data_IF_010806693868
#
_entry.id   IF_010806693868
#
_cell.length_a   1.000
_cell.length_b   1.000
_cell.length_c   1.000
_cell.angle_alpha   90.00
_cell.angle_beta   90.00
_cell.angle_gamma   90.00
#
_symmetry.space_group_name_H-M   'P 1'
#
loop_
_entity.id
_entity.type
_entity.pdbx_description
1 polymer ?
#
# COMPACT_ATOMS: atom_id res chain seq x y z
N UNK A 1 41.51 8.04 16.04
CA UNK A 1 40.43 8.92 15.76
C UNK A 1 40.18 7.35 14.65
N UNK A 2 39.10 6.67 15.61
CA UNK A 2 38.44 5.75 14.93
C UNK A 2 37.34 6.25 14.52
N UNK A 3 36.62 6.19 13.36
CA UNK A 3 35.64 7.05 12.45
C UNK A 3 34.60 5.24 12.42
N UNK A 4 33.25 5.24 12.91
CA UNK A 4 32.70 4.34 12.63
C UNK A 4 32.00 4.46 11.82
N UNK A 5 31.98 3.36 10.47
CA UNK A 5 31.53 3.61 9.47
C UNK A 5 30.11 2.69 9.37
N UNK A 6 29.60 3.03 9.70
CA UNK A 6 27.69 3.09 10.06
C UNK A 6 27.10 3.84 10.11
N UNK A 7 27.16 5.42 9.81
CA UNK A 7 26.06 6.29 10.22
C UNK A 7 25.39 6.19 9.07
N UNK A 8 24.18 4.77 9.41
CA UNK A 8 23.02 5.26 8.45
C UNK A 8 22.27 6.44 8.53
N UNK A 9 22.85 7.34 7.45
CA UNK A 9 22.38 8.73 7.44
C UNK A 9 20.66 8.44 6.70
N UNK A 10 19.41 8.76 7.47
CA UNK A 10 18.27 9.08 7.27
C UNK A 10 17.75 10.21 6.71
N UNK A 11 17.30 10.14 5.31
CA UNK A 11 17.66 11.20 4.58
C UNK A 11 16.19 11.19 4.44
N UNK A 12 14.61 12.17 4.82
CA UNK A 12 13.99 12.16 4.77
C UNK A 12 13.01 12.84 3.55
N UNK A 13 13.22 12.33 2.43
CA UNK A 13 12.57 13.33 1.27
C UNK A 13 10.91 12.97 1.14
N UNK A 14 10.58 14.50 0.67
CA UNK A 14 9.05 14.53 0.26
C UNK A 14 8.86 13.55 -0.69
N UNK A 15 7.30 12.59 -0.71
CA UNK A 15 7.07 11.35 -1.49
C UNK A 15 7.14 11.87 -2.81
N UNK A 16 6.64 13.19 -2.90
CA UNK A 16 6.89 13.91 -4.56
C UNK A 16 7.96 14.35 -5.24
N UNK A 17 8.97 13.76 -4.52
CA UNK A 17 10.58 13.98 -5.18
C UNK A 17 10.77 12.44 -5.07
N UNK A 18 10.76 11.77 -4.03
CA UNK A 18 11.88 10.05 -3.42
C UNK A 18 10.45 8.74 -4.48
N UNK A 19 9.21 9.39 -4.50
CA UNK A 19 8.70 8.10 -5.34
C UNK A 19 8.65 8.06 -6.67
N UNK A 20 9.01 9.19 -7.45
CA UNK A 20 9.21 8.95 -9.35
C UNK A 20 10.73 7.97 -8.86
N UNK A 21 11.94 8.33 -7.85
CA UNK A 21 12.89 8.12 -8.33
C UNK A 21 12.55 6.40 -7.85
N UNK A 22 11.82 6.09 -7.26
CA UNK A 22 11.83 4.51 -7.06
C UNK A 22 10.88 3.98 -8.01
N UNK A 23 10.13 4.86 -8.81
CA UNK A 23 9.46 4.18 -9.93
C UNK A 23 10.42 4.29 -10.86
N UNK A 24 11.03 4.65 -10.96
CA UNK A 24 12.40 4.71 -11.92
C UNK A 24 13.34 3.44 -11.80
N UNK A 25 13.34 2.87 -10.82
CA UNK A 25 13.98 1.44 -10.02
C UNK A 25 13.50 0.59 -10.49
N UNK A 26 11.97 0.40 -10.60
CA UNK A 26 10.89 -0.62 -10.31
C UNK A 26 11.05 -0.15 -12.36
N UNK A 27 11.14 0.55 -12.47
CA UNK A 27 10.89 0.26 -14.50
C UNK A 27 12.34 -0.27 -14.84
N UNK A 28 13.43 0.08 -14.13
CA UNK A 28 14.90 -0.57 -14.45
C UNK A 28 15.04 -2.44 -14.20
N UNK A 29 13.53 -3.00 -13.52
CA UNK A 29 13.28 -4.31 -12.88
C UNK A 29 14.09 -4.81 -11.41
N UNK A 30 14.13 -3.69 -10.91
CA UNK A 30 14.38 -3.76 -9.38
C UNK A 30 13.49 -3.74 -9.02
N UNK A 31 13.38 -4.11 -7.34
CA UNK A 31 12.40 -4.01 -6.24
C UNK A 31 12.74 -2.98 -5.56
N UNK A 32 11.56 -2.62 -4.63
CA UNK A 32 11.77 -1.56 -4.04
C UNK A 32 11.36 -1.51 -2.49
N UNK A 33 11.73 -1.65 -1.38
CA UNK A 33 10.67 -1.70 -0.14
C UNK A 33 10.56 -0.26 0.59
N UNK A 34 9.48 0.13 0.58
CA UNK A 34 8.71 1.33 1.28
C UNK A 34 8.16 1.52 2.10
N UNK A 35 8.45 1.96 3.59
CA UNK A 35 7.66 2.18 4.88
C UNK A 35 6.55 2.73 4.52
N UNK A 36 5.54 2.24 4.88
CA UNK A 36 4.23 2.33 4.86
C UNK A 36 3.49 3.97 5.77
N UNK A 37 2.86 4.78 5.08
CA UNK A 37 2.28 5.57 5.74
C UNK A 37 0.82 6.04 5.59
N UNK A 38 0.30 6.43 6.66
CA UNK A 38 -0.80 6.70 6.79
C UNK A 38 -1.55 5.62 7.31
N UNK A 39 -3.18 5.45 7.29
CA UNK A 39 -4.06 4.55 8.21
C UNK A 39 -5.15 4.08 7.03
N UNK A 40 -4.49 4.01 5.71
CA UNK A 40 -5.81 4.13 4.75
C UNK A 40 -5.74 2.41 4.48
N UNK A 41 -4.98 1.35 4.65
CA UNK A 41 -4.28 -0.31 4.28
C UNK A 41 -4.60 -0.94 5.99
N UNK A 42 -5.07 -0.03 7.13
CA UNK A 42 -5.53 -0.87 8.54
C UNK A 42 -7.01 -1.74 8.56
N UNK A 43 -6.68 -2.46 8.92
CA UNK A 43 -6.24 -2.75 9.98
C UNK A 43 -4.96 -3.52 9.98
N UNK A 44 -5.15 -4.39 8.94
CA UNK A 44 -3.77 -5.08 8.47
C UNK A 44 -1.99 -4.74 8.39
N UNK A 45 -2.01 -3.35 8.05
CA UNK A 45 -0.98 -2.82 7.98
C UNK A 45 -1.04 -1.31 8.42
N UNK A 46 -0.02 -0.95 9.56
CA UNK A 46 0.72 0.36 10.08
C UNK A 46 1.45 1.34 9.65
N UNK A 47 0.84 2.57 9.90
CA UNK A 47 1.59 3.72 9.88
C UNK A 47 3.28 3.55 10.39
N UNK A 48 3.97 3.73 9.73
CA UNK A 48 5.68 3.49 10.49
C UNK A 48 6.02 2.60 11.20
N UNK A 49 5.16 1.37 10.92
CA UNK A 49 5.73 0.41 11.37
C UNK A 49 5.79 -0.83 10.79
N UNK A 50 5.10 -1.36 9.51
CA UNK A 50 4.89 -1.85 8.72
C UNK A 50 5.80 -1.39 7.03
N UNK A 51 6.58 -2.10 6.48
CA UNK A 51 6.95 -2.33 5.05
C UNK A 51 6.27 -2.66 3.95
N UNK A 52 6.22 -1.71 2.55
CA UNK A 52 5.65 -2.91 1.37
C UNK A 52 7.18 -3.22 0.60
N UNK A 53 7.35 -4.36 0.02
CA UNK A 53 7.72 -4.98 -0.82
C UNK A 53 7.37 -4.64 -2.20
N UNK A 54 7.81 -3.54 -3.20
CA UNK A 54 7.12 -3.03 -4.56
C UNK A 54 7.95 -3.88 -5.50
N UNK A 55 6.97 -4.32 -6.71
CA UNK A 55 7.48 -4.96 -7.79
C UNK A 55 6.53 -4.08 -8.91
N UNK A 56 7.65 -3.74 -10.32
CA UNK A 56 6.54 -3.13 -11.15
C UNK A 56 5.78 -4.71 -11.43
N UNK A 57 4.61 -3.71 -11.86
CA UNK A 57 2.77 -4.80 -11.99
C UNK A 57 2.53 -4.32 -13.73
N UNK A 58 2.82 -5.53 -14.67
CA UNK A 58 2.87 -5.24 -15.63
C UNK A 58 0.92 -5.71 -15.72
N UNK A 59 0.35 -6.61 -14.76
CA UNK A 59 -1.14 -6.90 -15.19
C UNK A 59 -1.69 -7.17 -13.90
N UNK A 60 -2.27 -6.04 -13.25
CA UNK A 60 -3.10 -5.37 -12.14
C UNK A 60 -4.28 -6.33 -12.52
N UNK A 61 -4.81 -7.11 -10.89
CA UNK A 61 -5.32 -7.50 -11.10
C UNK A 61 -6.42 -7.47 -9.32
N UNK A 62 -8.23 -7.40 -9.67
CA UNK A 62 -8.51 -7.09 -8.68
C UNK A 62 -8.28 -8.20 -7.37
N UNK A 63 -8.20 -7.66 -6.24
CA UNK A 63 -7.34 -7.66 -4.84
C UNK A 63 -6.01 -6.98 -4.61
N UNK A 64 -5.45 -7.10 -5.80
CA UNK A 64 -3.88 -6.40 -6.23
C UNK A 64 -3.37 -5.57 -4.72
N UNK A 65 -2.92 -5.29 -4.02
CA UNK A 65 -2.25 -4.05 -3.39
C UNK A 65 -1.53 -3.31 -4.23
N UNK A 66 -1.56 -2.09 -4.57
CA UNK A 66 -0.93 -1.42 -5.69
C UNK A 66 -0.75 0.39 -5.27
N UNK A 67 0.91 0.77 -5.87
CA UNK A 67 1.17 2.33 -5.27
C UNK A 67 0.28 2.52 -6.86
N UNK A 68 -0.17 3.79 -6.63
CA UNK A 68 -1.10 4.30 -8.11
C UNK A 68 -1.09 5.62 -7.75
N UNK A 69 -0.76 6.10 -8.52
CA UNK A 69 -0.95 7.95 -8.89
C UNK A 69 -2.09 8.43 -9.18
N UNK A 70 -2.87 8.91 -8.17
CA UNK A 70 -4.65 8.76 -8.31
C UNK A 70 -4.43 10.51 -8.53
N UNK A 71 -3.79 11.26 -8.68
CA UNK A 71 -3.61 12.82 -9.36
C UNK A 71 -2.09 13.02 -9.51
N UNK A 72 -1.34 14.31 -10.08
CA UNK A 72 -0.16 14.43 -10.50
C UNK A 72 0.42 14.93 -8.76
N UNK A 73 1.63 13.77 -8.28
CA UNK A 73 2.27 13.92 -7.43
C UNK A 73 1.67 13.21 -6.02
N UNK A 74 0.44 12.65 -6.34
CA UNK A 74 -0.33 12.18 -5.15
C UNK A 74 -0.29 10.77 -5.50
N UNK A 75 0.52 9.80 -4.58
CA UNK A 75 0.64 8.22 -4.70
C UNK A 75 -0.21 8.13 -3.52
N UNK A 76 -0.76 6.86 -3.86
CA UNK A 76 -1.53 6.01 -2.84
C UNK A 76 -1.28 4.51 -2.93
N UNK A 77 -1.34 3.40 -1.67
CA UNK A 77 -1.10 2.32 -1.85
C UNK A 77 -2.51 1.46 -1.14
N UNK A 78 -2.93 0.91 -2.43
CA UNK A 78 -4.93 0.59 -2.47
C UNK A 78 -4.61 -0.68 -2.64
N UNK A 79 -6.12 -1.54 -2.43
CA UNK A 79 -6.46 -2.24 -3.07
C UNK A 79 -7.32 -1.84 -4.61
N UNK A 80 -6.72 -2.84 -5.52
CA UNK A 80 -7.85 -3.08 -6.38
C UNK A 80 -9.08 -3.70 -6.29
N UNK A 81 -10.28 -2.64 -6.39
CA UNK A 81 -11.78 -3.35 -6.63
C UNK A 81 -12.19 -3.51 -7.16
N UNK A 82 -12.04 -2.85 -8.08
CA UNK A 82 -12.42 -3.19 -9.38
C UNK A 82 -12.01 -2.36 -10.90
N UNK A 83 -12.16 -3.27 -11.81
CA UNK A 83 -11.50 -3.11 -13.32
C UNK A 83 -12.51 -2.84 -13.98
N UNK A 84 -12.80 -1.95 -15.04
CA UNK A 84 -13.43 -1.71 -16.20
C UNK A 84 -12.76 -0.81 -17.18
N UNK A 85 -13.00 -1.66 -18.36
CA UNK A 85 -11.91 -1.48 -19.61
C UNK A 85 -10.15 -0.97 -19.18
N UNK A 86 -10.24 0.50 -19.02
CA UNK A 86 -9.06 1.03 -18.79
C UNK A 86 -8.71 1.52 -16.98
N UNK A 87 -10.33 1.71 -16.66
CA UNK A 87 -10.07 2.49 -15.28
C UNK A 87 -10.57 1.52 -14.46
N UNK A 88 -10.00 2.24 -13.25
CA UNK A 88 -9.73 1.35 -11.63
C UNK A 88 -9.95 1.88 -10.58
N UNK A 89 -10.57 1.49 -9.69
CA UNK A 89 -11.43 1.17 -8.65
C UNK A 89 -10.66 1.10 -7.60
N UNK A 90 -10.26 2.06 -6.83
CA UNK A 90 -9.30 1.57 -5.74
C UNK A 90 -9.53 2.21 -4.36
N UNK A 91 -9.24 1.09 -3.36
CA UNK A 91 -9.67 1.08 -1.87
C UNK A 91 -9.09 1.04 -1.01
N UNK A 92 -8.67 1.65 0.08
CA UNK A 92 -8.09 1.62 1.51
C UNK A 92 -8.58 0.31 1.85
N UNK A 93 -8.05 -0.32 2.67
CA UNK A 93 -8.67 -1.64 3.73
C UNK A 93 -8.81 -0.79 4.79
N UNK A 94 -8.65 0.14 5.56
CA UNK A 94 -9.06 0.82 6.40
C UNK A 94 -9.92 2.48 6.03
N UNK A 95 -10.29 2.28 4.12
CA UNK A 95 -10.95 3.53 4.15
C UNK A 95 -12.42 3.13 3.97
N UNK A 96 -13.93 4.14 3.64
CA UNK A 96 -14.86 3.54 3.29
C UNK A 96 -15.29 4.22 1.89
N UNK A 97 -14.38 5.00 1.47
CA UNK A 97 -14.28 6.04 0.24
C UNK A 97 -13.88 5.29 -0.31
N UNK A 98 -14.24 5.23 -2.18
CA UNK A 98 -13.27 4.85 -3.06
C UNK A 98 -12.28 6.14 -3.90
N UNK A 99 -11.25 5.36 -4.84
CA UNK A 99 -10.47 6.14 -5.20
C UNK A 99 -10.26 5.79 -7.06
N UNK A 100 -10.34 6.63 -7.84
CA UNK A 100 -10.47 6.04 -9.17
C UNK A 100 -8.89 6.78 -10.01
N UNK A 101 -8.13 5.92 -10.93
CA UNK A 101 -7.50 6.24 -11.48
C UNK A 101 -7.63 5.29 -13.20
N UNK A 102 -6.80 5.89 -13.98
CA UNK A 102 -6.33 4.45 -14.93
C UNK A 102 -5.48 3.40 -14.75
N UNK A 103 -5.41 2.81 -15.70
CA UNK A 103 -4.81 1.32 -15.41
C UNK A 103 -2.92 1.73 -15.63
N UNK A 104 -2.94 2.86 -16.68
CA UNK A 104 -1.18 3.64 -16.53
C UNK A 104 -1.05 3.84 -15.59
N UNK A 105 -1.92 4.58 -14.67
CA UNK A 105 -1.71 5.29 -13.18
C UNK A 105 -1.26 4.46 -12.11
N UNK A 106 -0.86 2.88 -12.62
CA UNK A 106 -0.69 1.93 -11.38
C UNK A 106 1.34 1.95 -11.72
N UNK A 107 1.28 2.13 -10.72
CA UNK A 107 3.10 2.20 -10.93
C UNK A 107 4.18 0.99 -10.80
N UNK A 108 2.82 0.37 -9.46
CA UNK A 108 3.30 -0.91 -8.85
C UNK A 108 2.67 -1.93 -8.25
N UNK A 109 3.08 -3.20 -7.88
CA UNK A 109 2.43 -4.05 -7.12
C UNK A 109 3.36 -4.20 -5.75
N UNK A 110 2.76 -4.32 -4.38
CA UNK A 110 2.79 -5.20 -3.50
C UNK A 110 3.08 -6.51 -3.35
N UNK A 111 4.18 -7.01 -3.92
CA UNK A 111 4.27 -8.63 -3.92
C UNK A 111 4.41 -9.15 -2.31
N UNK A 112 4.91 -8.35 -1.52
CA UNK A 112 4.69 -8.91 0.37
C UNK A 112 5.21 -7.50 1.42
N UNK A 113 4.71 -7.94 2.41
CA UNK A 113 4.56 -7.07 3.28
C UNK A 113 5.84 -7.27 4.83
N UNK A 114 6.49 -6.37 5.17
CA UNK A 114 7.22 -6.49 6.53
C UNK A 114 6.73 -6.10 7.52
N UNK A 115 5.99 -7.10 8.62
CA UNK A 115 5.92 -6.25 9.33
C UNK A 115 6.26 -6.36 10.66
N UNK A 116 6.36 -5.50 11.69
CA UNK A 116 7.24 -5.09 12.72
C UNK A 116 7.57 -6.57 13.81
N UNK A 117 8.98 -6.80 13.95
CA UNK A 117 9.40 -7.90 14.42
C UNK A 117 9.03 -9.44 13.83
N UNK A 118 8.88 -9.32 12.83
CA UNK A 118 9.03 -10.27 11.38
C UNK A 118 9.90 -10.16 10.23
N UNK A 119 11.03 -10.62 9.99
CA UNK A 119 12.09 -10.57 9.25
C UNK A 119 11.68 -11.73 8.17
N UNK A 120 10.35 -12.34 7.98
CA UNK A 120 9.82 -12.73 7.18
C UNK A 120 8.45 -11.96 6.22
N UNK A 121 9.24 -12.28 4.81
CA UNK A 121 7.81 -11.41 4.46
C UNK A 121 6.54 -11.86 4.26
N UNK A 122 5.09 -11.65 4.29
CA UNK A 122 4.12 -11.99 4.30
C UNK A 122 3.83 -11.33 2.83
N UNK A 123 3.63 -12.60 2.54
CA UNK A 123 3.33 -12.66 0.97
C UNK A 123 2.44 -12.39 0.45
N UNK A 124 1.75 -11.13 -0.40
CA UNK A 124 0.53 -11.32 -1.13
C UNK A 124 -0.28 -12.29 -1.55
N UNK A 125 1.00 -13.24 -2.74
CA UNK A 125 0.39 -14.27 -3.50
C UNK A 125 -0.17 -15.49 -2.55
N UNK A 126 0.31 -15.17 -0.81
CA UNK A 126 -0.34 -16.64 -0.23
C UNK A 126 -1.40 -16.39 0.08
N UNK A 127 -1.74 -17.89 0.62
CA UNK A 127 -3.17 -18.26 0.81
C UNK A 127 -3.90 -17.42 1.82
N UNK A 128 -2.76 -16.99 2.88
CA UNK A 128 -3.60 -16.16 4.10
C UNK A 128 -3.99 -15.14 3.68
N UNK A 129 -3.00 -14.54 2.48
CA UNK A 129 -3.21 -12.99 2.05
C UNK A 129 -4.68 -13.11 1.21
N UNK A 130 -5.15 -14.21 0.81
CA UNK A 130 -5.76 -13.86 -0.57
C UNK A 130 -7.13 -14.34 -0.12
N UNK A 131 -7.42 -15.25 1.41
CA UNK A 131 -7.84 -15.13 1.93
C UNK A 131 -8.48 -14.70 2.65
N UNK A 132 -7.73 -13.27 3.44
CA UNK A 132 -8.02 -12.23 4.03
C UNK A 132 -8.53 -11.23 2.84
N UNK A 133 -7.91 -11.15 1.90
CA UNK A 133 -8.27 -10.17 1.38
C UNK A 133 -9.94 -10.25 0.40
N UNK A 134 -10.26 -11.95 -0.28
CA UNK A 134 -11.76 -11.96 -0.47
C UNK A 134 -12.78 -11.91 1.27
N UNK A 135 -11.98 -11.79 2.50
CA UNK A 135 -13.00 -11.56 3.25
C UNK A 135 -13.28 -10.46 3.46
N UNK A 136 -12.00 -9.59 3.47
CA UNK A 136 -12.43 -7.84 3.81
C UNK A 136 -13.15 -7.51 2.99
N UNK A 137 -12.89 -7.60 1.32
CA UNK A 137 -13.65 -7.16 0.47
C UNK A 137 -15.05 -6.74 0.88
N UNK A 138 -15.44 -8.38 1.15
CA UNK A 138 -16.77 -8.90 1.05
C UNK A 138 -17.60 -8.31 2.77
N UNK A 139 -17.15 -8.14 3.67
CA UNK A 139 -17.44 -7.52 4.85
C UNK A 139 -17.58 -5.72 4.47
N UNK A 140 -17.22 -5.00 3.22
CA UNK A 140 -17.40 -3.89 3.29
C UNK A 140 -18.44 -3.03 3.55
N UNK A 141 -20.15 -3.50 3.68
CA UNK A 141 -21.09 -2.91 4.42
C UNK A 141 -20.83 -3.22 5.13
N UNK A 142 -20.12 -4.09 6.67
CA UNK A 142 -19.99 -4.00 7.41
C UNK A 142 -18.73 -3.40 8.49
N UNK A 143 -18.25 -2.92 7.26
CA UNK A 143 -16.33 -2.51 7.90
C UNK A 143 -16.33 -1.31 8.81
N UNK A 144 -17.71 -0.02 8.09
CA UNK A 144 -17.51 0.92 9.46
C UNK A 144 -17.46 0.28 10.68
N UNK A 145 -18.43 -0.53 11.03
CA UNK A 145 -18.88 -1.12 12.91
C UNK A 145 -17.83 -2.00 13.10
N UNK A 146 -17.26 -2.69 11.88
CA UNK A 146 -15.50 -3.10 12.46
C UNK A 146 -14.09 -2.45 12.62
N UNK A 147 -14.07 -1.42 11.80
CA UNK A 147 -13.03 -0.36 12.29
C UNK A 147 -13.43 0.70 13.58
N UNK A 148 -14.77 0.69 13.46
CA UNK A 148 -15.39 1.46 14.68
C UNK A 148 -14.50 0.93 16.29
N UNK A 149 -14.88 -1.19 15.79
CA UNK A 149 -14.69 -1.43 17.19
C UNK A 149 -13.04 -1.87 17.24
N UNK A 150 -12.86 -1.77 15.99
CA UNK A 150 -11.05 -2.37 16.41
C UNK A 150 -10.32 -1.02 16.84
N UNK A 151 -10.69 0.40 16.56
CA UNK A 151 -10.23 1.15 16.68
C UNK A 151 -11.01 3.01 17.53
N UNK A 152 -11.81 2.09 18.46
CA UNK A 152 -12.27 3.46 19.46
C UNK A 152 -12.07 4.91 19.29
N UNK A 153 -11.08 4.52 19.84
CA UNK A 153 -10.37 6.13 19.56
C UNK A 153 -10.20 6.97 18.37
N UNK A 154 -10.33 6.66 17.22
CA UNK A 154 -9.98 7.38 16.13
C UNK A 154 -10.81 7.61 15.79
N UNK A 155 -11.24 9.52 15.64
CA UNK A 155 -12.44 10.29 14.80
C UNK A 155 -12.10 9.47 13.19
N UNK A 156 -13.52 8.98 13.36
CA UNK A 156 -13.62 8.75 11.71
C UNK A 156 -13.70 10.16 11.20
N UNK A 157 -13.02 10.49 10.23
CA UNK A 157 -13.46 11.72 9.20
C UNK A 157 -13.80 11.68 7.96
N UNK A 158 -15.40 11.34 8.25
CA UNK A 158 -16.09 11.23 6.97
C UNK A 158 -15.72 12.05 6.20
N UNK A 159 -15.16 12.20 4.92
CA UNK A 159 -15.29 13.15 3.78
C UNK A 159 -15.74 12.17 2.49
#
# INVERSE_FOLDING_TARGET
>A
MHQDPHQIKTVQMPNDVFLPFVIEQLNEGHTATLPLRGRSMRPFLEDGRDKALLQLCDHPQVGDAVLAEISKGLFVLHRIIRIEGRQVTLRGDGNLSDEHCMLSDIRAKAVGFYRKGRQTLDRTDGRKWRLYSWWWTRLYPLRRYLLFIIYPHIPQRFK
#
